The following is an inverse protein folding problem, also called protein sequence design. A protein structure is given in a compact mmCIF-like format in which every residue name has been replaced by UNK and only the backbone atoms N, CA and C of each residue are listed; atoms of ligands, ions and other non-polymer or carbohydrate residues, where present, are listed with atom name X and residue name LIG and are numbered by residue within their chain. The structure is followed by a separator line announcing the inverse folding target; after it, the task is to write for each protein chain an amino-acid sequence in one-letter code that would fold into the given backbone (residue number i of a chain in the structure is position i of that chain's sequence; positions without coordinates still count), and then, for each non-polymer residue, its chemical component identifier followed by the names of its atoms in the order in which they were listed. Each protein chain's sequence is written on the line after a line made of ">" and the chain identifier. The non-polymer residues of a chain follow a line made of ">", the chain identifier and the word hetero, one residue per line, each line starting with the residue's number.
data_IF_464296254691
#
_entry.id   IF_464296254691
#
_cell.length_a   1.000
_cell.length_b   1.000
_cell.length_c   1.000
_cell.angle_alpha   90.00
_cell.angle_beta   90.00
_cell.angle_gamma   90.00
#
_symmetry.space_group_name_H-M   'P 1'
#
loop_
_entity.id
_entity.type
_entity.pdbx_description
1 polymer ?
#
# COMPACT_ATOMS: atom_id res chain seq x y z
N UNK A 1 3.86 -1.00 -17.94
CA UNK A 1 3.67 -1.06 -16.49
C UNK A 1 4.26 -1.87 -15.77
N UNK A 2 4.41 -2.16 -14.87
CA UNK A 2 5.72 -2.57 -13.43
C UNK A 2 5.81 -3.69 -14.20
N UNK A 3 7.42 -4.63 -13.46
CA UNK A 3 8.08 -5.95 -13.61
C UNK A 3 7.13 -6.62 -13.19
N UNK A 4 7.73 -8.05 -13.56
CA UNK A 4 6.90 -9.09 -12.93
C UNK A 4 7.26 -9.42 -11.20
N UNK A 5 8.40 -8.68 -11.06
CA UNK A 5 8.75 -8.54 -9.50
C UNK A 5 9.49 -7.11 -9.06
N UNK A 6 9.41 -6.57 -8.23
CA UNK A 6 9.63 -5.42 -7.60
C UNK A 6 9.40 -5.32 -6.18
N UNK A 7 10.02 -3.84 -5.31
CA UNK A 7 9.68 -3.84 -4.05
C UNK A 7 9.37 -2.50 -4.16
N UNK A 8 8.18 -2.04 -2.71
CA UNK A 8 8.55 -0.49 -2.85
C UNK A 8 8.73 -0.60 -1.33
N UNK A 9 9.69 0.54 -0.78
CA UNK A 9 9.87 1.07 0.27
C UNK A 9 10.19 1.97 0.49
N UNK A 10 9.28 2.69 1.89
CA UNK A 10 9.51 3.93 2.18
C UNK A 10 9.57 4.18 4.05
N UNK A 11 9.84 5.30 4.51
CA UNK A 11 10.23 5.87 5.49
C UNK A 11 9.34 6.86 5.93
N UNK A 12 8.48 6.72 6.93
CA UNK A 12 7.36 7.88 7.19
C UNK A 12 6.84 7.72 8.61
N UNK A 13 6.58 8.89 8.94
CA UNK A 13 5.87 9.28 10.06
C UNK A 13 5.02 9.67 10.29
N UNK A 14 3.30 9.06 10.86
CA UNK A 14 2.44 9.87 11.41
C UNK A 14 2.00 10.70 12.00
N UNK A 15 1.41 11.88 12.00
CA UNK A 15 1.05 12.92 12.75
C UNK A 15 -0.67 12.62 13.46
N UNK A 16 -0.75 12.69 14.63
CA UNK A 16 -1.62 13.22 15.61
C UNK A 16 -2.91 11.93 14.94
N UNK A 17 -4.10 12.73 14.69
CA UNK A 17 -4.92 11.64 13.89
C UNK A 17 -5.22 11.00 12.49
N UNK A 18 -3.25 10.81 12.12
CA UNK A 18 -3.38 10.10 10.83
C UNK A 18 -3.41 8.78 11.52
N UNK A 19 -2.75 8.70 12.64
CA UNK A 19 -2.79 7.06 12.96
C UNK A 19 -4.12 6.32 12.96
N UNK A 20 -5.43 6.76 12.68
CA UNK A 20 -6.85 6.36 13.13
C UNK A 20 -7.35 6.84 11.74
N UNK A 21 -6.51 7.23 10.64
CA UNK A 21 -7.03 7.23 9.02
C UNK A 21 -7.03 5.68 8.24
N UNK A 22 -7.55 5.94 7.30
CA UNK A 22 -7.41 4.87 6.33
C UNK A 22 -6.69 5.49 5.28
N UNK A 23 -6.06 5.60 4.79
CA UNK A 23 -5.35 6.24 3.66
C UNK A 23 -4.03 5.57 3.11
N UNK A 24 -3.71 5.88 1.80
CA UNK A 24 -2.88 5.31 0.19
C UNK A 24 -1.52 6.23 1.05
N UNK A 25 -0.54 5.63 1.30
CA UNK A 25 0.46 6.00 1.15
C UNK A 25 1.31 6.44 -0.11
N UNK A 26 0.76 5.28 -0.96
CA UNK A 26 1.55 5.50 -2.54
C UNK A 26 0.13 4.49 -3.41
N UNK A 27 -0.16 5.40 -4.33
CA UNK A 27 -1.11 4.18 -5.22
C UNK A 27 -0.78 4.92 -6.53
N UNK A 28 -0.49 3.97 -7.53
CA UNK A 28 -0.85 4.32 -8.90
C UNK A 28 -2.43 3.86 -9.30
N UNK A 29 -3.37 4.89 -10.29
CA UNK A 29 -4.37 4.63 -10.94
C UNK A 29 -4.37 4.72 -11.92
N UNK A 30 -5.17 4.50 -13.05
CA UNK A 30 -5.30 4.85 -14.60
C UNK A 30 -6.08 6.18 -14.39
N UNK A 31 -6.34 6.12 -16.00
CA UNK A 31 -6.69 7.23 -16.68
C UNK A 31 -8.25 7.45 -16.07
N UNK A 32 -8.97 6.33 -15.77
CA UNK A 32 -10.47 6.65 -14.71
C UNK A 32 -10.73 6.64 -13.41
N UNK A 33 -9.09 6.92 -12.64
CA UNK A 33 -8.94 7.05 -11.41
C UNK A 33 -9.17 5.30 -10.69
N UNK A 34 -9.13 4.36 -11.48
CA UNK A 34 -9.51 3.13 -10.65
C UNK A 34 -7.57 2.33 -10.70
N UNK A 35 -8.32 1.73 -9.24
CA UNK A 35 -6.62 1.37 -8.39
C UNK A 35 -6.15 0.21 -8.97
N UNK A 36 -4.72 0.94 -9.41
CA UNK A 36 -3.89 -0.65 -10.01
C UNK A 36 -3.19 -1.24 -9.44
N UNK A 37 -2.10 -0.76 -8.63
CA UNK A 37 -1.57 -1.16 -7.25
C UNK A 37 -0.91 0.20 -6.24
N UNK A 38 -0.92 -0.39 -5.40
CA UNK A 38 -0.75 0.88 -4.08
C UNK A 38 -1.03 0.13 -2.75
N UNK A 39 -0.02 0.77 -1.95
CA UNK A 39 0.05 0.71 0.03
C UNK A 39 -1.19 1.50 0.66
N UNK A 40 -1.47 0.83 1.24
CA UNK A 40 -2.74 1.33 2.35
C UNK A 40 -2.30 1.13 3.75
N UNK A 41 -2.41 2.19 4.33
CA UNK A 41 -2.68 1.99 5.81
C UNK A 41 -3.64 2.15 6.20
N UNK A 42 -4.66 0.96 7.45
CA UNK A 42 -5.78 1.05 7.76
C UNK A 42 -5.46 1.24 9.10
N UNK A 43 -5.82 2.32 9.91
CA UNK A 43 -6.13 2.96 10.89
C UNK A 43 -6.67 1.86 11.71
N UNK A 44 -8.25 1.78 11.09
CA UNK A 44 -9.75 1.16 11.80
C UNK A 44 -8.72 -0.06 12.18
N UNK A 45 -8.60 -0.93 11.32
CA UNK A 45 -7.72 -2.44 11.70
C UNK A 45 -6.39 -2.10 12.30
N UNK A 46 -5.73 -1.71 12.39
CA UNK A 46 -4.13 -1.20 12.43
C UNK A 46 -3.43 -2.20 11.42
N UNK A 47 -4.13 -2.38 10.50
CA UNK A 47 -3.16 -3.16 9.12
C UNK A 47 -2.66 -2.33 8.13
N UNK A 48 -1.71 -3.36 7.26
CA UNK A 48 -1.34 -2.60 6.54
C UNK A 48 -2.04 -3.50 5.28
N UNK A 49 -2.08 -3.09 4.40
CA UNK A 49 -2.61 -3.52 2.88
C UNK A 49 -2.29 -3.13 1.53
N UNK A 50 -1.95 -4.62 1.07
CA UNK A 50 -1.06 -4.15 -0.34
C UNK A 50 -2.18 -4.16 -1.31
N UNK A 51 -2.29 -3.81 -2.59
CA UNK A 51 -3.57 -3.94 -3.47
C UNK A 51 -2.95 -3.66 -4.56
N UNK A 52 -3.32 -4.61 -5.87
CA UNK A 52 -2.97 -4.71 -7.14
C UNK A 52 -3.94 -5.53 -8.13
N UNK A 53 -4.03 -5.24 -9.10
CA UNK A 53 -4.63 -5.57 -10.67
C UNK A 53 -4.06 -6.91 -10.66
N UNK A 54 -5.01 -7.79 -10.67
CA UNK A 54 -4.59 -9.15 -11.71
C UNK A 54 -4.49 -9.45 -13.10
N UNK A 55 -4.43 -10.56 -13.02
CA UNK A 55 -4.78 -10.95 -14.73
C UNK A 55 -5.66 -11.17 -14.87
N UNK A 56 -7.12 -11.23 -14.19
CA UNK A 56 -8.18 -11.14 -14.56
C UNK A 56 -8.51 -9.90 -14.67
N UNK A 57 -8.29 -8.86 -14.43
CA UNK A 57 -8.44 -7.47 -14.45
C UNK A 57 -9.14 -6.84 -13.35
N UNK A 58 -9.21 -7.70 -12.06
CA UNK A 58 -9.93 -7.38 -10.91
C UNK A 58 -8.63 -6.97 -9.83
N UNK A 59 -9.22 -6.12 -8.78
CA UNK A 59 -8.00 -5.72 -8.08
C UNK A 59 -8.34 -6.84 -6.53
N UNK A 60 -7.32 -7.50 -6.57
CA UNK A 60 -6.76 -8.09 -5.19
C UNK A 60 -6.24 -7.18 -4.04
N UNK A 61 -6.55 -6.73 -2.76
CA UNK A 61 -6.57 -6.73 -1.66
C UNK A 61 -5.66 -7.74 -0.93
N UNK A 62 -4.35 -7.74 -0.12
CA UNK A 62 -3.66 -8.38 0.53
C UNK A 62 -3.54 -7.98 2.35
N UNK A 63 -4.28 -8.27 3.04
CA UNK A 63 -4.22 -7.83 4.52
C UNK A 63 -3.26 -7.79 5.47
N UNK A 64 -1.99 -7.21 5.47
CA UNK A 64 -1.30 -7.76 6.93
C UNK A 64 -2.14 -6.86 8.09
N UNK A 65 -2.39 -7.88 9.29
CA UNK A 65 -2.93 -7.23 10.46
C UNK A 65 -2.20 -7.23 11.04
N UNK A 66 -2.74 -6.67 12.58
CA UNK A 66 -1.48 -6.30 13.99
C UNK A 66 -0.29 -5.78 13.97
N UNK A 67 -0.48 -5.08 13.45
CA UNK A 67 0.49 -3.85 12.91
C UNK A 67 0.78 -2.62 13.86
N UNK A 68 -0.18 -2.76 14.98
CA UNK A 68 -0.06 -1.24 16.05
C UNK A 68 1.14 -0.82 16.74
N UNK A 69 2.49 -1.50 16.16
CA UNK A 69 3.81 -1.05 16.04
C UNK A 69 4.10 -0.03 14.90
N UNK A 70 3.09 0.44 13.72
CA UNK A 70 3.03 1.43 12.51
C UNK A 70 2.30 2.48 12.98
N UNK A 71 1.35 2.13 14.03
CA UNK A 71 0.48 3.14 14.67
C UNK A 71 0.55 4.34 15.43
N UNK A 72 1.49 4.66 15.25
CA UNK A 72 1.91 5.71 16.01
C UNK A 72 2.71 6.74 15.50
N UNK A 73 3.18 7.89 16.23
CA UNK A 73 3.82 8.94 16.09
C UNK A 73 5.18 9.02 15.90
N UNK A 74 6.17 7.75 15.54
CA UNK A 74 7.44 7.37 15.19
C UNK A 74 7.91 6.75 14.24
N UNK A 75 8.95 7.57 13.59
CA UNK A 75 9.18 6.68 12.44
C UNK A 75 9.33 5.14 12.08
N UNK A 76 8.86 5.00 11.08
CA UNK A 76 8.74 3.57 10.52
C UNK A 76 9.07 3.42 9.46
N UNK A 77 9.93 2.42 9.13
CA UNK A 77 10.18 2.08 7.82
C UNK A 77 9.45 0.89 7.43
N UNK A 78 9.08 1.08 5.94
CA UNK A 78 8.16 -0.19 5.77
C UNK A 78 8.46 -0.92 4.61
N UNK A 79 8.91 -2.07 3.83
CA UNK A 79 9.14 -2.68 2.84
C UNK A 79 7.95 -3.59 2.20
N UNK A 80 7.56 -3.60 1.13
CA UNK A 80 6.84 -4.70 0.39
C UNK A 80 7.18 -5.16 -0.59
N UNK A 81 7.56 -6.55 -1.15
CA UNK A 81 8.18 -7.14 -1.78
C UNK A 81 7.50 -7.89 -2.60
N UNK A 82 7.45 -7.92 -3.95
CA UNK A 82 5.99 -7.90 -4.79
C UNK A 82 7.04 -9.16 -5.89
N UNK A 83 6.43 -10.16 -5.52
CA UNK A 83 7.24 -11.59 -6.22
C UNK A 83 6.27 -12.17 -7.30
N UNK A 84 6.27 -12.79 -8.60
CA UNK A 84 5.09 -13.31 -8.98
C UNK A 84 3.95 -13.72 -8.48
N UNK A 85 3.93 -14.44 -7.34
CA UNK A 85 2.60 -14.81 -6.57
C UNK A 85 2.58 -14.88 -4.95
N UNK A 86 3.33 -14.21 -4.64
CA UNK A 86 3.95 -13.56 -3.44
C UNK A 86 3.44 -12.10 -2.80
N UNK A 87 3.61 -11.90 -2.61
CA UNK A 87 4.11 -10.14 -1.25
C UNK A 87 4.31 -10.79 0.02
N UNK A 88 5.64 -10.09 0.30
CA UNK A 88 6.21 -10.20 1.89
C UNK A 88 6.15 -8.91 2.15
N UNK A 89 5.82 -8.67 3.75
CA UNK A 89 6.25 -7.59 4.37
C UNK A 89 7.24 -7.22 5.47
N UNK A 90 7.95 -6.29 5.28
CA UNK A 90 8.82 -6.27 6.16
C UNK A 90 8.83 -4.81 6.99
N UNK A 91 9.02 -4.69 8.00
CA UNK A 91 8.80 -3.40 9.27
C UNK A 91 9.72 -3.20 10.06
N UNK A 92 10.83 -2.29 9.45
CA UNK A 92 11.47 -1.51 10.53
C UNK A 92 12.91 -2.79 10.17
N UNK A 93 12.45 -2.90 9.07
CA UNK A 93 13.83 -4.28 8.57
C UNK A 93 14.02 -5.53 9.13
N UNK A 94 12.37 -5.99 9.74
CA UNK A 94 12.39 -6.98 10.45
C UNK A 94 11.25 -7.98 9.23
N UNK A 95 11.27 -8.66 8.80
CA UNK A 95 10.47 -9.90 8.08
C UNK A 95 8.83 -9.75 8.90
N UNK A 96 8.04 -9.38 8.54
CA UNK A 96 6.77 -9.89 9.28
C UNK A 96 5.91 -10.86 8.95
N UNK A 97 5.62 -11.05 7.53
CA UNK A 97 4.48 -11.82 6.93
C UNK A 97 4.67 -12.01 5.43
N UNK A 98 4.61 -13.23 4.80
CA UNK A 98 4.43 -13.46 3.40
C UNK A 98 3.26 -14.02 3.15
N UNK A 99 2.45 -13.08 1.86
CA UNK A 99 1.17 -13.82 1.65
C UNK A 99 0.48 -14.07 0.28
N UNK A 100 0.12 -15.32 -0.13
CA UNK A 100 0.13 -15.37 -1.68
C UNK A 100 -0.89 -14.27 -2.28
N UNK A 101 -0.30 -14.32 -3.28
CA UNK A 101 -1.40 -13.16 -4.66
C UNK A 101 -1.64 -13.69 -5.83
N UNK A 102 -2.79 -13.36 -6.73
CA UNK A 102 -2.78 -14.45 -8.04
C UNK A 102 -2.09 -13.59 -8.81
N UNK A 103 -1.59 -13.97 -10.06
CA UNK A 103 -0.73 -13.40 -10.86
C UNK A 103 -1.12 -12.24 -10.88
N UNK A 104 -0.26 -11.38 -10.97
CA UNK A 104 -0.36 -9.69 -11.65
C UNK A 104 -1.02 -9.56 -12.71
N UNK A 105 -1.87 -8.33 -12.92
CA UNK A 105 -2.00 -8.33 -14.23
C UNK A 105 -1.16 -7.25 -14.72
N UNK A 106 -1.42 -6.55 -15.87
CA UNK A 106 -0.90 -5.13 -16.29
C UNK A 106 -1.00 -3.75 -15.54
N UNK A 107 -0.55 -3.36 -15.36
CA UNK A 107 -0.57 -2.53 -14.19
C UNK A 107 -0.97 -0.75 -15.88
N UNK A 108 -2.16 -0.71 -15.48
CA UNK A 108 -2.02 0.76 -16.36
C UNK A 108 -1.85 1.87 -15.70
N UNK A 109 -0.30 2.73 -16.45
CA UNK A 109 -0.06 3.73 -15.89
C UNK A 109 -0.10 5.43 -16.35
N UNK A 110 -1.01 5.06 -17.40
CA UNK A 110 -1.61 6.02 -18.39
C UNK A 110 -2.28 6.92 -17.02
N UNK A 111 -2.51 6.98 -16.14
CA UNK A 111 -3.23 7.76 -15.11
C UNK A 111 -1.96 8.19 -14.17
N UNK A 112 -2.42 8.49 -12.91
CA UNK A 112 -1.61 9.68 -11.88
C UNK A 112 -0.92 8.22 -10.66
N UNK A 113 -0.13 8.54 -10.18
CA UNK A 113 1.13 8.17 -9.07
C UNK A 113 0.55 9.14 -7.97
N UNK A 114 -0.39 9.24 -7.19
CA UNK A 114 -0.65 9.39 -6.09
C UNK A 114 0.20 9.37 -4.65
N UNK A 115 0.54 10.11 -3.60
CA UNK A 115 1.14 10.03 -2.53
C UNK A 115 0.42 11.01 -1.09
N UNK A 116 -0.09 9.36 -0.12
CA UNK A 116 0.12 10.26 1.00
C UNK A 116 -1.82 10.46 0.76
N UNK A 117 -2.52 9.94 0.05
CA UNK A 117 -4.02 10.52 -0.50
C UNK A 117 -5.43 9.47 1.21
N UNK A 118 -5.87 10.69 1.37
CA UNK A 118 -7.18 9.63 1.96
C UNK A 118 -7.82 8.47 0.91
N UNK A 119 -7.83 7.19 2.02
CA UNK A 119 -8.69 6.11 0.61
C UNK A 119 -10.28 6.80 0.46
N UNK A 120 -10.70 7.57 1.00
CA UNK A 120 -12.34 7.64 0.48
C UNK A 120 -12.27 9.03 0.19
N UNK A 121 -11.13 9.72 -0.06
CA UNK A 121 -11.13 10.97 -0.97
C UNK A 121 -9.61 11.05 -1.62
N UNK A 122 -9.52 10.77 -2.68
CA UNK A 122 -8.12 11.08 -3.13
C UNK A 122 -8.03 12.21 -3.56
N UNK A 123 -8.33 12.86 -3.70
CA UNK A 123 -8.34 14.71 -3.38
C UNK A 123 -7.65 15.18 -2.15
N UNK A 124 -8.09 14.70 -0.88
CA UNK A 124 -7.37 15.23 0.16
C UNK A 124 -6.25 14.19 0.57
N UNK A 125 -5.03 15.50 0.80
CA UNK A 125 -3.72 14.82 1.26
C UNK A 125 -4.04 14.57 2.83
N UNK A 126 -3.20 13.62 3.59
CA UNK A 126 -2.86 12.93 4.74
C UNK A 126 -1.93 14.13 4.86
N UNK A 127 -1.33 14.48 6.45
CA UNK A 127 0.11 15.25 6.88
C UNK A 127 0.45 13.81 7.63
N UNK A 128 1.74 13.59 6.97
CA UNK A 128 2.49 12.84 7.16
C UNK A 128 4.07 13.41 7.04
N UNK A 129 5.53 13.06 7.91
CA UNK A 129 6.57 13.15 7.28
C UNK A 129 7.35 12.28 6.85
#
# INVERSE_FOLDING_TARGET
>A
GFPDEYSFMTTFRMIKNTVNKVWNIWQVVDEDGLKQAGMRLNGDQQALEFFLTTMEGDEQTVTFPGLSVLFNTKWHKVMVGVEKELVTLYVDCHPVDQKPIKRKGYVNTEGDTLIGRLDSDPNTSVVVR
#
